data_IF_221369447184
#
_entry.id   IF_221369447184
#
_cell.length_a   1.000
_cell.length_b   1.000
_cell.length_c   1.000
_cell.angle_alpha   90.00
_cell.angle_beta   90.00
_cell.angle_gamma   90.00
#
_symmetry.space_group_name_H-M   'P 1'
#
loop_
_entity.id
_entity.type
_entity.pdbx_description
1 polymer ?
#
# COMPACT_ATOMS: atom_id res chain seq x y z
N UNK A 1 -20.75 64.78 -27.66
CA UNK A 1 -20.05 63.56 -26.34
C UNK A 1 -19.17 63.39 -25.98
N UNK A 2 -18.97 63.56 -24.78
CA UNK A 2 -17.35 63.54 -23.74
C UNK A 2 -16.87 62.23 -23.55
N UNK A 3 -15.89 61.58 -23.71
CA UNK A 3 -15.34 60.66 -23.70
C UNK A 3 -15.76 59.76 -22.32
N UNK A 4 -16.24 60.08 -21.32
CA UNK A 4 -17.03 60.06 -19.96
C UNK A 4 -18.69 59.84 -20.32
N UNK A 5 -19.17 60.30 -20.95
CA UNK A 5 -20.61 60.19 -21.22
C UNK A 5 -20.84 58.73 -21.88
N UNK A 6 -19.91 58.01 -22.79
CA UNK A 6 -20.15 57.04 -23.45
C UNK A 6 -19.33 55.68 -22.82
N UNK A 7 -18.56 56.42 -21.99
CA UNK A 7 -18.48 55.06 -20.83
C UNK A 7 -19.61 54.63 -19.85
N UNK A 8 -20.07 55.97 -18.94
CA UNK A 8 -21.61 55.73 -18.54
C UNK A 8 -22.24 55.09 -18.82
N UNK A 9 -22.76 55.22 -20.09
CA UNK A 9 -24.11 54.70 -20.91
C UNK A 9 -23.70 53.32 -20.70
N UNK A 10 -22.15 52.82 -21.32
CA UNK A 10 -21.58 51.60 -21.47
C UNK A 10 -21.86 50.96 -20.04
N UNK A 11 -21.49 51.47 -18.87
CA UNK A 11 -21.82 50.88 -17.78
C UNK A 11 -22.81 50.39 -17.37
N UNK A 12 -23.91 51.80 -17.80
CA UNK A 12 -25.20 51.66 -17.40
C UNK A 12 -25.75 50.09 -18.50
N UNK A 13 -25.98 49.86 -19.57
CA UNK A 13 -26.27 48.75 -20.18
C UNK A 13 -25.49 47.03 -19.39
N UNK A 14 -24.53 47.37 -19.23
CA UNK A 14 -23.81 46.12 -18.48
C UNK A 14 -24.82 45.73 -17.51
N UNK A 15 -24.88 46.98 -16.70
CA UNK A 15 -25.84 47.13 -15.32
C UNK A 15 -27.26 45.98 -15.62
N UNK A 16 -27.76 46.83 -16.72
CA UNK A 16 -29.06 46.14 -16.87
C UNK A 16 -29.16 45.15 -17.13
N UNK A 17 -28.09 44.34 -17.96
CA UNK A 17 -28.20 42.98 -18.68
C UNK A 17 -27.89 42.04 -17.70
N UNK A 18 -26.97 42.93 -16.26
CA UNK A 18 -26.64 41.76 -15.64
C UNK A 18 -28.23 41.85 -14.88
N UNK A 19 -28.96 42.45 -14.24
CA UNK A 19 -29.92 42.83 -12.99
C UNK A 19 -31.19 42.45 -14.05
N UNK A 20 -31.34 42.34 -15.25
CA UNK A 20 -32.69 42.14 -15.97
C UNK A 20 -33.18 40.72 -15.81
N UNK A 21 -32.28 40.14 -16.02
CA UNK A 21 -32.81 38.23 -15.56
C UNK A 21 -33.40 37.70 -13.90
N UNK A 22 -32.69 38.81 -13.37
CA UNK A 22 -33.21 38.59 -11.45
C UNK A 22 -34.29 39.81 -11.78
N UNK A 23 -34.47 40.81 -12.03
CA UNK A 23 -35.86 41.35 -11.82
C UNK A 23 -37.00 40.58 -12.32
N UNK A 24 -36.86 39.75 -13.93
CA UNK A 24 -37.80 39.21 -14.70
C UNK A 24 -37.83 37.90 -13.47
N UNK A 25 -36.65 37.28 -12.90
CA UNK A 25 -37.06 35.90 -12.32
C UNK A 25 -37.78 36.38 -11.12
N UNK A 26 -37.41 37.49 -10.13
CA UNK A 26 -38.36 37.73 -9.35
C UNK A 26 -39.63 37.89 -9.49
N UNK A 27 -40.02 38.32 -10.48
CA UNK A 27 -41.54 39.03 -10.98
C UNK A 27 -42.44 37.59 -10.73
N UNK A 28 -41.60 36.49 -11.61
CA UNK A 28 -42.25 35.42 -12.49
C UNK A 28 -42.48 34.57 -10.91
N UNK A 29 -41.91 34.35 -9.82
CA UNK A 29 -41.74 33.04 -9.20
C UNK A 29 -41.13 34.09 -7.70
N UNK A 30 -41.03 35.38 -7.48
CA UNK A 30 -40.79 35.84 -6.22
C UNK A 30 -39.80 35.12 -5.41
N UNK A 31 -39.86 36.47 -3.98
CA UNK A 31 -38.47 36.11 -3.33
C UNK A 31 -38.41 34.71 -2.70
N UNK A 32 -39.88 34.10 -2.77
CA UNK A 32 -39.75 32.33 -2.61
C UNK A 32 -39.14 31.39 -3.14
N UNK A 33 -39.36 31.73 -4.48
CA UNK A 33 -39.02 31.17 -5.85
C UNK A 33 -37.04 31.26 -5.69
N UNK A 34 -36.83 32.42 -5.59
CA UNK A 34 -35.39 32.68 -5.89
C UNK A 34 -34.81 32.27 -4.80
N UNK A 35 -34.99 31.46 -3.78
CA UNK A 35 -34.71 31.47 -2.05
C UNK A 35 -34.36 30.00 -2.15
N UNK A 36 -35.32 28.88 -3.19
CA UNK A 36 -35.56 28.34 -3.05
C UNK A 36 -34.67 27.51 -4.19
N UNK A 37 -34.72 27.94 -5.44
CA UNK A 37 -33.51 27.98 -6.67
C UNK A 37 -32.28 28.23 -5.80
N UNK A 38 -31.77 28.83 -4.92
CA UNK A 38 -30.80 29.55 -3.84
C UNK A 38 -29.95 27.95 -3.44
N UNK A 39 -31.17 27.67 -2.73
CA UNK A 39 -30.71 25.81 -1.21
C UNK A 39 -31.03 24.98 -2.54
N UNK A 40 -31.65 25.20 -4.00
CA UNK A 40 -30.56 23.61 -4.59
C UNK A 40 -29.49 23.95 -5.27
N UNK A 41 -29.22 24.96 -5.65
CA UNK A 41 -27.72 24.99 -6.19
C UNK A 41 -26.88 24.96 -5.39
N UNK A 42 -26.68 25.66 -3.66
CA UNK A 42 -25.58 25.41 -2.59
C UNK A 42 -26.35 23.62 -2.15
N UNK A 43 -27.41 22.85 -2.28
CA UNK A 43 -27.45 21.76 -2.26
C UNK A 43 -26.72 20.60 -3.04
N UNK A 44 -26.73 21.43 -4.53
CA UNK A 44 -25.99 20.65 -5.80
C UNK A 44 -24.26 20.69 -5.56
N UNK A 45 -24.13 21.87 -5.21
CA UNK A 45 -22.72 22.46 -5.08
C UNK A 45 -21.91 21.78 -3.94
N UNK A 46 -22.54 21.33 -2.47
CA UNK A 46 -22.19 20.53 -1.37
C UNK A 46 -21.95 19.19 -2.17
N UNK A 47 -23.49 18.51 -2.48
CA UNK A 47 -23.17 16.98 -2.95
C UNK A 47 -22.59 16.67 -3.72
N UNK A 48 -22.11 17.65 -5.07
CA UNK A 48 -21.23 17.41 -6.29
C UNK A 48 -19.27 17.54 -5.12
N UNK A 49 -19.54 18.35 -4.08
CA UNK A 49 -18.30 18.21 -3.49
C UNK A 49 -17.98 17.11 -3.23
N UNK A 50 -19.29 16.89 -2.35
CA UNK A 50 -18.76 15.07 -1.85
C UNK A 50 -18.11 14.22 -2.60
N UNK A 51 -19.78 14.17 -3.56
CA UNK A 51 -19.50 13.05 -4.08
C UNK A 51 -18.03 13.44 -5.17
N UNK A 52 -17.32 14.25 -4.98
CA UNK A 52 -16.30 14.07 -5.80
C UNK A 52 -14.82 13.72 -4.69
N UNK A 53 -15.07 14.15 -3.28
CA UNK A 53 -14.06 13.87 -2.49
C UNK A 53 -13.93 12.14 -2.67
N UNK A 54 -15.23 11.51 -2.20
CA UNK A 54 -15.45 10.44 -2.43
C UNK A 54 -14.75 9.49 -3.64
N UNK A 55 -14.68 9.95 -4.69
CA UNK A 55 -14.76 9.27 -5.62
C UNK A 55 -12.93 9.35 -5.78
N UNK A 56 -12.20 10.49 -5.07
CA UNK A 56 -10.70 10.71 -4.93
C UNK A 56 -10.45 10.02 -4.22
N UNK A 57 -10.72 9.49 -3.22
CA UNK A 57 -10.70 8.69 -2.23
C UNK A 57 -10.42 7.22 -2.66
N UNK A 58 -11.58 6.85 -2.99
CA UNK A 58 -11.67 5.64 -3.56
C UNK A 58 -10.66 5.45 -4.36
N UNK A 59 -10.48 6.20 -5.48
CA UNK A 59 -9.68 5.94 -6.45
C UNK A 59 -7.91 5.85 -5.67
N UNK A 60 -7.97 6.60 -4.47
CA UNK A 60 -6.63 6.50 -3.73
C UNK A 60 -6.73 5.47 -3.18
N UNK A 61 -7.52 4.57 -2.45
CA UNK A 61 -7.78 3.33 -1.66
C UNK A 61 -7.12 2.07 -2.83
N UNK A 62 -7.94 2.78 -3.51
CA UNK A 62 -7.76 1.21 -4.82
C UNK A 62 -6.29 1.10 -5.23
N UNK A 63 -5.40 2.09 -5.21
CA UNK A 63 -4.10 2.33 -5.41
C UNK A 63 -3.23 2.09 -4.55
N UNK A 64 -3.79 2.33 -3.13
CA UNK A 64 -3.00 1.49 -2.01
C UNK A 64 -3.24 -0.20 -1.86
N UNK A 65 -4.37 -0.53 -2.03
CA UNK A 65 -4.47 -1.83 -2.45
C UNK A 65 -4.05 -2.38 -3.04
N UNK A 66 -3.67 -1.60 -4.70
CA UNK A 66 -2.94 -2.32 -5.86
C UNK A 66 -1.38 -2.54 -5.83
N UNK A 67 -0.88 -1.38 -4.78
CA UNK A 67 1.14 -1.29 -4.26
C UNK A 67 1.21 -2.20 -3.14
N UNK A 68 -0.08 -2.31 -2.02
CA UNK A 68 -0.08 -3.74 -1.36
C UNK A 68 0.47 -4.91 -1.36
N UNK A 69 -0.32 -5.46 -2.57
CA UNK A 69 -0.29 -6.76 -3.79
C UNK A 69 0.58 -6.24 -4.47
N UNK A 70 0.89 -6.18 -5.20
CA UNK A 70 1.41 -5.78 -6.42
C UNK A 70 3.01 -5.09 -6.19
N UNK A 71 3.75 -5.69 -7.18
CA UNK A 71 5.48 -5.24 -7.06
C UNK A 71 5.35 -4.11 -8.11
N UNK A 72 5.67 -3.05 -8.04
CA UNK A 72 5.97 -2.08 -8.86
C UNK A 72 7.42 -2.06 -9.46
N UNK A 73 7.88 -1.72 -11.14
CA UNK A 73 8.79 -1.49 -11.75
C UNK A 73 9.39 -0.21 -10.96
N UNK A 74 10.55 -0.14 -11.00
CA UNK A 74 11.16 0.94 -10.20
C UNK A 74 10.91 2.41 -10.65
N UNK A 75 11.29 2.54 -12.10
CA UNK A 75 10.70 3.72 -12.84
C UNK A 75 8.91 3.96 -12.56
N UNK A 76 8.28 3.04 -12.80
CA UNK A 76 7.00 3.43 -12.42
C UNK A 76 6.52 3.49 -11.18
N UNK A 77 6.94 3.15 -9.71
CA UNK A 77 6.99 3.53 -8.96
C UNK A 77 7.37 5.02 -8.38
N UNK A 78 9.03 5.35 -9.45
CA UNK A 78 9.20 6.41 -9.38
C UNK A 78 8.67 7.64 -10.01
N UNK A 79 8.05 7.46 -10.95
CA UNK A 79 7.31 8.50 -11.63
C UNK A 79 5.57 8.18 -10.86
N UNK A 80 4.93 7.84 -10.40
CA UNK A 80 4.00 7.01 -9.08
C UNK A 80 4.16 8.66 -8.08
N UNK A 81 5.30 8.44 -7.29
CA UNK A 81 5.71 9.25 -5.94
C UNK A 81 5.88 10.05 -6.47
N UNK A 82 6.64 10.68 -7.64
CA UNK A 82 6.86 12.07 -8.02
C UNK A 82 5.47 12.71 -8.41
N UNK A 83 4.85 12.15 -8.88
CA UNK A 83 3.46 12.78 -9.16
C UNK A 83 2.45 13.18 -7.95
N UNK A 84 2.55 11.87 -7.32
CA UNK A 84 1.86 12.06 -5.59
C UNK A 84 2.41 13.14 -4.89
N UNK A 85 4.00 13.84 -4.69
CA UNK A 85 4.57 13.89 -3.59
C UNK A 85 3.92 15.71 -3.88
N UNK A 86 3.87 15.79 -5.42
CA UNK A 86 3.50 17.12 -6.00
C UNK A 86 2.23 17.87 -5.65
N UNK A 87 1.06 16.49 -5.71
CA UNK A 87 0.26 16.83 -5.70
C UNK A 87 -0.44 16.67 -4.17
N UNK A 88 -0.20 15.53 -3.47
CA UNK A 88 -0.55 15.01 -1.73
C UNK A 88 1.04 14.43 -1.23
N UNK A 89 1.81 15.16 -0.03
CA UNK A 89 2.65 14.59 -0.04
C UNK A 89 2.82 13.47 0.94
N UNK A 90 1.11 13.71 2.00
CA UNK A 90 1.14 12.64 3.00
C UNK A 90 1.05 11.39 2.05
N UNK A 91 -0.04 11.35 1.46
CA UNK A 91 -0.39 9.96 0.25
C UNK A 91 0.47 9.76 -0.20
N UNK A 92 1.46 10.20 -1.07
CA UNK A 92 2.93 9.77 -1.52
C UNK A 92 3.93 8.52 -0.22
N UNK A 93 3.96 9.77 0.60
CA UNK A 93 4.38 8.67 1.56
C UNK A 93 3.65 7.71 2.39
N UNK A 94 2.37 7.25 2.38
CA UNK A 94 1.76 6.03 2.35
C UNK A 94 2.30 5.22 1.30
N UNK A 95 2.26 5.70 -0.04
CA UNK A 95 2.28 4.71 -1.11
C UNK A 95 3.72 4.31 -1.06
N UNK A 96 4.45 5.02 -0.76
CA UNK A 96 5.85 4.82 -0.54
C UNK A 96 6.50 3.44 0.69
N UNK A 97 5.34 3.87 1.83
CA UNK A 97 5.50 3.07 2.66
C UNK A 97 5.42 1.96 2.23
N UNK A 98 3.95 1.63 1.41
CA UNK A 98 3.21 0.22 0.95
C UNK A 98 4.27 -0.57 0.19
N UNK A 99 5.22 0.58 -1.10
CA UNK A 99 5.66 -0.40 -1.58
C UNK A 99 7.00 -1.05 -1.09
N UNK A 100 7.84 -0.50 0.21
CA UNK A 100 8.93 -0.75 0.76
C UNK A 100 8.14 -2.09 1.72
N UNK A 101 6.83 -2.10 1.98
CA UNK A 101 6.63 -2.99 2.97
C UNK A 101 6.16 -4.34 1.61
N UNK A 102 5.79 -4.22 0.36
CA UNK A 102 5.31 -5.47 -0.55
C UNK A 102 7.07 -5.62 -0.83
N UNK A 103 8.39 -4.98 -1.20
CA UNK A 103 9.01 -5.43 -1.39
C UNK A 103 9.97 -5.90 -0.11
N UNK A 104 9.66 -5.27 0.86
CA UNK A 104 10.30 -6.69 2.24
C UNK A 104 9.56 -7.73 2.68
N UNK A 105 8.13 -8.08 2.15
CA UNK A 105 7.59 -9.09 2.15
C UNK A 105 8.00 -9.97 1.19
N UNK A 106 8.29 -9.99 0.42
CA UNK A 106 8.69 -10.93 -0.93
C UNK A 106 10.32 -11.45 -0.26
N UNK A 107 11.03 -10.19 0.33
CA UNK A 107 12.71 -10.81 0.47
C UNK A 107 12.34 -11.56 1.83
N UNK A 108 11.61 -11.33 2.81
CA UNK A 108 11.53 -11.52 3.98
C UNK A 108 10.98 -13.55 3.77
N UNK A 109 10.15 -13.78 3.08
CA UNK A 109 9.36 -15.02 2.51
C UNK A 109 10.13 -15.84 1.75
N UNK A 110 11.23 -15.43 1.29
CA UNK A 110 11.99 -16.13 -0.08
C UNK A 110 13.74 -16.05 0.56
N UNK A 111 14.10 -15.47 1.09
CA UNK A 111 15.62 -15.25 1.22
C UNK A 111 16.04 -16.58 1.81
N UNK A 112 17.23 -16.95 1.53
CA UNK A 112 17.83 -18.32 1.51
C UNK A 112 19.19 -17.64 2.82
N UNK A 113 19.16 -16.18 3.18
CA UNK A 113 20.27 -15.72 4.13
C UNK A 113 19.29 -15.61 5.28
N UNK A 114 19.69 -15.78 6.92
CA UNK A 114 19.03 -15.54 7.75
C UNK A 114 18.93 -13.78 8.28
N UNK A 115 19.71 -13.23 7.99
CA UNK A 115 20.27 -11.52 8.20
C UNK A 115 19.65 -10.52 7.35
N UNK A 116 19.36 -11.05 5.91
CA UNK A 116 18.49 -10.43 5.00
C UNK A 116 17.19 -10.94 5.13
N UNK A 117 16.91 -12.05 5.37
CA UNK A 117 15.05 -12.36 5.82
C UNK A 117 14.76 -11.29 6.83
N UNK A 118 15.54 -11.45 8.13
CA UNK A 118 15.19 -10.75 9.78
C UNK A 118 15.16 -9.26 9.51
N UNK A 119 15.89 -8.36 8.38
CA UNK A 119 16.31 -7.34 8.54
C UNK A 119 14.98 -6.77 7.66
N UNK A 120 15.08 -7.56 6.82
CA UNK A 120 13.84 -6.92 5.87
C UNK A 120 12.09 -7.22 6.73
N UNK A 121 12.36 -8.42 7.31
CA UNK A 121 11.07 -7.98 8.84
C UNK A 121 10.33 -7.01 9.21
N UNK A 122 11.79 -7.29 9.97
CA UNK A 122 12.42 -5.81 10.73
C UNK A 122 11.89 -4.17 10.03
N UNK A 123 12.23 -4.22 8.73
CA UNK A 123 12.28 -2.90 7.83
C UNK A 123 10.56 -2.93 7.20
N UNK A 124 10.08 -4.24 7.74
CA UNK A 124 8.53 -4.11 6.83
C UNK A 124 7.58 -3.37 8.21
N UNK A 125 8.21 -4.28 9.70
CA UNK A 125 7.26 -3.84 10.99
C UNK A 125 7.73 -2.34 10.95
N UNK A 126 9.02 -1.75 10.87
CA UNK A 126 8.97 -0.20 11.04
C UNK A 126 8.06 0.86 10.04
N UNK A 127 7.55 0.25 8.86
CA UNK A 127 6.93 1.17 8.17
C UNK A 127 5.82 0.45 8.57
N UNK A 128 5.19 -0.13 8.95
CA UNK A 128 3.84 -1.00 9.42
C UNK A 128 3.85 0.22 10.64
N UNK A 129 4.29 0.23 11.53
CA UNK A 129 3.91 1.12 12.33
C UNK A 129 4.21 2.79 12.43
N UNK A 130 4.98 3.21 11.49
CA UNK A 130 4.69 4.62 10.84
C UNK A 130 3.85 4.19 10.03
N UNK A 131 2.69 3.84 9.28
CA UNK A 131 1.30 3.65 8.58
C UNK A 131 0.52 4.17 9.58
N UNK A 132 0.76 3.20 10.74
CA UNK A 132 -0.84 2.87 11.65
C UNK A 132 -0.17 4.53 12.24
N UNK A 133 1.06 4.95 12.84
CA UNK A 133 0.63 6.05 13.88
C UNK A 133 0.25 7.72 12.97
N UNK A 134 1.01 7.50 11.37
CA UNK A 134 1.00 8.93 10.82
C UNK A 134 0.18 8.82 9.78
N UNK A 135 -0.19 7.73 9.66
CA UNK A 135 -1.14 7.66 8.02
C UNK A 135 -2.29 6.91 7.97
N UNK A 136 -2.71 6.33 9.11
CA UNK A 136 -4.06 5.70 9.09
C UNK A 136 -5.10 6.14 8.88
N UNK A 137 -5.42 7.30 8.88
CA UNK A 137 -6.25 8.37 8.44
C UNK A 137 -6.21 8.71 7.11
N UNK A 138 -5.42 8.27 6.48
CA UNK A 138 -5.26 8.69 4.64
C UNK A 138 -5.95 7.81 3.83
N UNK A 139 -6.81 6.45 4.55
CA UNK A 139 -7.19 5.75 3.79
C UNK A 139 -8.30 4.98 4.59
N UNK A 140 -9.42 4.50 3.89
CA UNK A 140 -10.95 4.35 4.09
C UNK A 140 -10.13 2.84 5.22
N UNK A 141 -10.95 2.60 6.42
CA UNK A 141 -10.81 1.37 7.38
C UNK A 141 -10.78 0.16 7.14
N UNK A 142 -11.32 0.04 5.46
CA UNK A 142 -11.58 -1.16 5.04
C UNK A 142 -9.83 -1.30 4.23
N UNK A 143 -9.53 -0.33 3.95
CA UNK A 143 -8.05 -0.61 3.42
C UNK A 143 -6.87 -0.77 4.49
N UNK A 144 -7.58 -0.18 5.66
CA UNK A 144 -6.26 -0.13 6.48
C UNK A 144 -6.26 -1.22 7.40
N UNK A 145 -7.74 -2.16 7.27
CA UNK A 145 -7.77 -3.51 7.75
C UNK A 145 -7.19 -4.40 7.08
N UNK A 146 -7.10 -3.75 5.47
CA UNK A 146 -6.48 -5.05 4.69
C UNK A 146 -4.97 -5.18 4.72
N UNK A 147 -4.30 -3.86 5.04
CA UNK A 147 -2.82 -3.87 5.33
C UNK A 147 -2.90 -4.46 7.01
N UNK A 148 -3.04 -4.57 7.98
CA UNK A 148 -3.28 -5.21 8.99
C UNK A 148 -2.94 -6.34 9.18
N UNK A 149 -3.84 -7.01 8.17
CA UNK A 149 -4.51 -8.53 7.66
C UNK A 149 -3.16 -8.85 7.17
N UNK A 150 -2.90 -8.41 5.38
CA UNK A 150 -1.40 -8.37 5.35
C UNK A 150 -0.55 -9.04 6.10
N UNK A 151 0.05 -7.88 6.90
CA UNK A 151 0.83 -7.84 8.13
C UNK A 151 0.58 -9.00 9.21
N UNK A 152 -0.09 -8.99 9.37
CA UNK A 152 -0.24 -10.48 10.71
C UNK A 152 -0.13 -11.94 9.51
N UNK A 153 -0.58 -11.89 8.58
CA UNK A 153 -0.27 -12.91 7.69
C UNK A 153 0.98 -13.08 7.39
N UNK A 154 1.96 -12.38 6.80
CA UNK A 154 3.00 -12.78 6.73
C UNK A 154 4.05 -12.35 8.24
N UNK A 155 3.27 -11.90 9.45
CA UNK A 155 4.63 -12.60 10.51
C UNK A 155 4.20 -13.95 10.97
N UNK A 156 2.31 -14.47 10.85
CA UNK A 156 2.94 -15.73 10.99
C UNK A 156 3.12 -17.16 10.22
N UNK A 157 3.15 -16.45 8.80
CA UNK A 157 3.92 -17.37 7.69
C UNK A 157 5.62 -17.62 7.99
N UNK A 158 6.29 -16.37 8.12
CA UNK A 158 7.74 -15.98 8.26
C UNK A 158 8.73 -16.69 9.08
N UNK A 159 8.26 -17.36 9.84
CA UNK A 159 9.62 -18.44 10.66
C UNK A 159 9.32 -19.74 10.35
N UNK A 160 8.39 -20.23 9.70
CA UNK A 160 8.15 -21.34 9.39
C UNK A 160 8.98 -21.34 7.83
N UNK A 161 8.65 -20.26 7.20
CA UNK A 161 9.38 -19.94 5.44
C UNK A 161 10.80 -19.41 6.02
N UNK A 162 11.17 -18.72 6.85
CA UNK A 162 12.56 -18.53 7.03
C UNK A 162 13.54 -19.82 7.78
N UNK A 163 13.17 -20.95 8.13
CA UNK A 163 13.61 -21.92 8.51
C UNK A 163 13.47 -22.92 7.03
N UNK A 164 12.47 -23.20 6.79
CA UNK A 164 12.35 -23.58 5.01
C UNK A 164 13.41 -22.60 4.06
N UNK A 165 13.45 -22.13 4.12
CA UNK A 165 14.80 -21.34 3.01
C UNK A 165 16.24 -21.63 3.43
N UNK A 166 16.27 -21.45 4.60
CA UNK A 166 17.79 -21.28 5.19
C UNK A 166 18.21 -23.02 4.80
N UNK A 167 17.14 -23.83 5.27
CA UNK A 167 17.93 -25.30 4.86
C UNK A 167 17.56 -25.68 3.58
N UNK A 168 16.72 -25.04 2.59
CA UNK A 168 17.02 -25.29 1.00
C UNK A 168 17.85 -24.68 0.69
N UNK A 169 18.74 -23.96 1.17
CA UNK A 169 19.80 -22.70 0.66
C UNK A 169 21.21 -23.95 1.20
N UNK A 170 20.89 -24.42 2.13
CA UNK A 170 21.71 -25.61 2.76
C UNK A 170 21.37 -26.47 1.85
N UNK A 171 20.65 -27.50 1.47
CA UNK A 171 20.34 -28.46 1.05
C UNK A 171 20.91 -28.56 -0.43
N UNK A 172 20.46 -27.72 -1.45
CA UNK A 172 20.84 -27.27 -2.68
C UNK A 172 22.42 -26.75 -2.93
N UNK A 173 23.34 -26.84 -1.71
CA UNK A 173 24.56 -26.14 -1.82
C UNK A 173 25.10 -27.51 -1.46
N UNK A 174 24.70 -28.62 -0.42
CA UNK A 174 25.01 -29.92 -0.57
C UNK A 174 24.60 -30.50 -1.86
N UNK A 175 24.25 -30.70 -2.74
CA UNK A 175 24.03 -31.42 -4.13
C UNK A 175 24.47 -30.33 -5.10
N UNK A 176 25.03 -30.01 -4.72
CA UNK A 176 26.51 -28.65 -5.94
C UNK A 176 27.82 -29.33 -5.63
N UNK A 177 27.96 -29.76 -4.23
CA UNK A 177 29.58 -30.30 -4.12
C UNK A 177 30.03 -31.56 -4.50
N UNK A 178 31.15 -32.06 -4.47
CA UNK A 178 31.74 -32.75 -4.89
C UNK A 178 32.00 -34.03 -3.54
N UNK A 179 32.51 -33.27 -2.53
CA UNK A 179 33.58 -34.35 -1.57
C UNK A 179 32.19 -34.85 -0.81
N UNK A 180 31.90 -36.03 -0.08
CA UNK A 180 31.34 -36.54 0.57
C UNK A 180 31.40 -35.65 1.69
N UNK A 181 32.03 -35.27 2.77
CA UNK A 181 32.57 -34.30 3.94
C UNK A 181 32.17 -32.93 3.66
N UNK A 182 32.07 -32.24 2.54
CA UNK A 182 31.21 -31.14 2.35
C UNK A 182 29.95 -31.27 2.02
N UNK A 183 29.34 -32.10 1.78
CA UNK A 183 27.98 -32.49 1.48
C UNK A 183 27.45 -32.83 3.17
N UNK A 184 27.91 -33.38 3.73
CA UNK A 184 27.52 -33.63 5.14
C UNK A 184 27.41 -32.71 5.66
N UNK A 185 28.36 -31.70 6.06
CA UNK A 185 28.77 -30.04 6.67
C UNK A 185 27.28 -29.68 6.35
N UNK A 186 26.71 -29.53 5.11
CA UNK A 186 25.43 -28.48 4.94
C UNK A 186 24.48 -29.34 5.20
N UNK A 187 24.21 -30.52 5.08
CA UNK A 187 23.02 -30.80 5.47
C UNK A 187 22.74 -31.36 6.84
N UNK A 188 24.20 -31.14 7.84
CA UNK A 188 23.86 -30.65 9.37
C UNK A 188 23.63 -29.55 9.33
N UNK A 189 24.42 -28.41 8.71
CA UNK A 189 23.71 -27.05 9.09
C UNK A 189 22.14 -27.12 8.91
N UNK A 190 21.44 -27.62 7.29
CA UNK A 190 20.34 -27.48 7.30
C UNK A 190 19.36 -28.31 8.30
N UNK A 191 19.97 -29.80 8.93
CA UNK A 191 19.16 -29.68 10.02
C UNK A 191 18.83 -29.14 11.33
N UNK A 192 20.09 -28.78 11.62
CA UNK A 192 20.34 -27.61 12.73
C UNK A 192 19.50 -26.58 12.53
N UNK A 193 19.43 -25.74 11.26
CA UNK A 193 17.85 -24.27 11.29
C UNK A 193 16.86 -25.40 11.44
N UNK A 194 16.52 -26.28 10.69
CA UNK A 194 15.08 -27.15 10.97
C UNK A 194 14.82 -27.22 12.67
N UNK A 195 15.52 -27.76 13.11
CA UNK A 195 15.99 -28.45 14.63
C UNK A 195 15.31 -26.72 15.59
N UNK A 196 16.23 -26.15 15.69
CA UNK A 196 15.91 -24.59 15.80
C UNK A 196 14.28 -24.16 15.46
N UNK A 197 13.91 -24.10 14.52
CA UNK A 197 12.68 -23.74 14.01
C UNK A 197 11.54 -24.42 14.82
N UNK A 198 12.27 -25.85 14.96
CA UNK A 198 11.03 -26.72 15.36
C UNK A 198 10.78 -26.21 17.19
N UNK A 199 12.05 -26.20 17.55
CA UNK A 199 12.27 -25.41 19.10
C UNK A 199 11.79 -24.43 19.61
N UNK A 200 11.80 -23.02 18.49
CA UNK A 200 11.24 -22.07 18.65
C UNK A 200 9.57 -21.98 18.64
N UNK A 201 8.78 -23.26 17.90
CA UNK A 201 7.55 -23.37 18.90
C UNK A 201 6.99 -22.29 17.63
N UNK A 202 6.85 -21.15 16.84
CA UNK A 202 6.29 -20.31 16.08
C UNK A 202 6.08 -21.18 14.45
N UNK A 203 4.76 -21.31 14.21
CA UNK A 203 4.23 -21.35 13.13
C UNK A 203 4.17 -23.32 12.34
N UNK A 204 4.24 -23.09 11.29
CA UNK A 204 3.74 -25.07 11.45
C UNK A 204 4.84 -25.89 11.32
N UNK A 205 4.89 -26.42 12.58
CA UNK A 205 5.83 -27.59 13.07
C UNK A 205 5.75 -28.90 11.60
N UNK A 206 4.96 -28.90 11.24
CA UNK A 206 4.74 -30.51 10.00
C UNK A 206 5.26 -29.84 8.92
N UNK A 207 5.64 -28.73 8.57
CA UNK A 207 6.24 -28.65 7.43
C UNK A 207 7.42 -28.50 7.62
N UNK A 208 8.21 -27.96 9.22
CA UNK A 208 9.64 -28.49 9.13
C UNK A 208 9.68 -29.55 9.76
N UNK A 209 9.13 -30.10 9.95
CA UNK A 209 9.39 -31.96 10.46
C UNK A 209 9.31 -33.05 9.26
N UNK A 210 8.72 -32.52 8.11
CA UNK A 210 8.51 -33.32 7.01
C UNK A 210 9.57 -32.83 6.18
N UNK A 211 10.71 -31.53 6.09
CA UNK A 211 11.76 -31.34 5.28
C UNK A 211 12.93 -31.84 5.97
N UNK A 212 12.65 -32.02 7.78
CA UNK A 212 13.61 -32.43 7.97
C UNK A 212 14.11 -33.84 8.00
N UNK A 213 12.97 -34.19 7.77
CA UNK A 213 13.54 -36.25 7.80
C UNK A 213 13.99 -36.37 6.67
N UNK A 214 13.33 -35.42 5.13
CA UNK A 214 14.10 -35.43 3.67
C UNK A 214 15.60 -35.03 4.02
N UNK A 215 16.26 -34.25 5.07
CA UNK A 215 17.42 -33.95 5.37
C UNK A 215 18.17 -34.70 5.81
N UNK A 216 17.66 -35.70 6.79
CA UNK A 216 18.20 -36.79 7.82
C UNK A 216 18.05 -38.03 6.83
N UNK A 217 17.66 -37.88 6.16
CA UNK A 217 17.52 -39.10 4.71
C UNK A 217 18.95 -39.13 3.51
N UNK A 218 18.38 -37.72 3.61
CA UNK A 218 19.65 -37.46 2.36
C UNK A 218 21.19 -37.58 3.12
N UNK A 219 21.38 -37.03 4.34
CA UNK A 219 22.49 -37.51 4.76
C UNK A 219 22.72 -39.02 5.14
N UNK A 220 22.29 -39.56 5.52
CA UNK A 220 22.08 -41.13 5.52
C UNK A 220 22.23 -41.96 4.26
N UNK A 221 21.97 -41.70 3.26
CA UNK A 221 22.06 -41.86 1.80
C UNK A 221 24.09 -41.44 1.56
N UNK A 222 24.05 -40.43 2.31
CA UNK A 222 25.82 -40.24 2.15
C UNK A 222 26.98 -41.23 3.02
N UNK A 223 26.00 -41.73 3.96
CA UNK A 223 26.55 -42.59 4.71
C UNK A 223 27.43 -44.21 4.30
#
# INVERSE_FOLDING_TARGET
MKKSEATLIGWLVVIGIIVYPFVWLHEKIGWIGIGLIGVIVVGFAIFYNISRSQKEQKTFDDLALYVLHNRLHPDEAKKMNLKLARSNFPRSALIRNLQIIRDSIEIALTSKKRDTAESRMNTLLERYEEIRKEQSGLVSAEVYNEIDRVIQETKDEFHTKLFLNLATGHMEKAQKLKTKKSKEKYLDLAIEDLKEGLQKGLGQGADLKRVLSQAEQAKANLE
#
